data_IF_794294357376
#
_entry.id   IF_794294357376
#
_cell.length_a   1.000
_cell.length_b   1.000
_cell.length_c   1.000
_cell.angle_alpha   90.00
_cell.angle_beta   90.00
_cell.angle_gamma   90.00
#
_symmetry.space_group_name_H-M   'P 1'
#
loop_
_entity.id
_entity.type
_entity.pdbx_description
1 polymer ?
#
# COMPACT_ATOMS: atom_id res chain seq x y z
N UNK A 1 24.28 -15.12 17.09
CA UNK A 1 23.85 -14.11 15.91
C UNK A 1 22.66 -13.58 15.90
N UNK A 2 22.14 -11.96 16.63
CA UNK A 2 21.25 -11.43 16.94
C UNK A 2 20.54 -11.32 15.68
N UNK A 3 18.97 -11.77 15.94
CA UNK A 3 18.00 -11.88 14.84
C UNK A 3 17.51 -10.43 14.70
N UNK A 4 18.03 -9.59 14.80
CA UNK A 4 17.52 -8.15 14.84
C UNK A 4 17.62 -7.31 13.61
N UNK A 5 18.00 -8.38 12.20
CA UNK A 5 17.95 -7.75 11.06
C UNK A 5 16.60 -8.35 10.51
N UNK A 6 15.70 -9.40 10.75
CA UNK A 6 14.32 -9.18 10.59
C UNK A 6 13.44 -9.12 11.20
N UNK A 7 13.65 -8.02 12.37
CA UNK A 7 12.24 -8.04 13.28
C UNK A 7 11.58 -6.00 12.71
N UNK A 8 10.29 -6.35 12.93
CA UNK A 8 9.50 -4.77 12.59
C UNK A 8 8.79 -5.22 13.42
N UNK A 9 7.48 -3.54 13.53
CA UNK A 9 6.92 -3.19 14.38
C UNK A 9 5.71 -3.63 13.58
N UNK A 10 5.63 -3.68 11.74
CA UNK A 10 4.05 -3.75 11.29
C UNK A 10 4.76 -4.70 9.57
N UNK A 11 4.14 -6.17 9.25
CA UNK A 11 4.82 -6.43 7.92
C UNK A 11 3.45 -6.08 7.04
N UNK A 12 3.77 -6.02 6.01
CA UNK A 12 2.70 -5.57 5.06
C UNK A 12 2.73 -6.36 4.05
N UNK A 13 1.41 -6.94 3.64
CA UNK A 13 2.33 -8.23 2.37
C UNK A 13 1.36 -7.79 1.06
N UNK A 14 1.88 -7.10 -0.13
CA UNK A 14 1.58 -7.43 -1.12
C UNK A 14 1.47 -5.60 -1.51
N UNK A 15 1.99 -5.09 -2.50
CA UNK A 15 2.85 -4.31 -3.08
C UNK A 15 1.96 -2.97 -4.15
N UNK A 16 0.02 -3.85 -4.08
CA UNK A 16 -0.57 -2.91 -4.59
C UNK A 16 -0.98 -1.60 -3.82
N UNK A 17 -2.77 -0.91 -4.23
CA UNK A 17 -3.00 0.32 -3.36
C UNK A 17 -3.15 0.27 -2.24
N UNK A 18 -3.48 -1.18 -2.00
CA UNK A 18 -3.54 -1.04 -0.17
C UNK A 18 -3.05 -1.03 0.48
N UNK A 19 -1.92 -2.13 -0.13
CA UNK A 19 -0.74 -2.50 0.71
C UNK A 19 0.26 -1.10 0.76
N UNK A 20 0.48 -0.62 -0.62
CA UNK A 20 1.31 0.42 -0.40
C UNK A 20 1.15 1.72 0.72
N UNK A 21 -0.40 2.26 0.54
CA UNK A 21 -1.32 3.33 1.42
C UNK A 21 -0.92 2.74 2.95
N UNK A 22 -0.92 1.49 3.18
CA UNK A 22 -1.06 0.79 4.43
C UNK A 22 0.55 0.90 5.10
N UNK A 23 1.92 0.58 4.02
CA UNK A 23 2.93 0.85 4.56
C UNK A 23 3.70 1.70 4.74
N UNK A 24 3.26 3.02 3.59
CA UNK A 24 3.37 4.78 4.41
C UNK A 24 2.66 4.88 5.47
N UNK A 25 1.47 4.69 5.70
CA UNK A 25 0.61 4.92 6.88
C UNK A 25 1.32 4.55 7.85
N UNK A 26 1.82 3.25 8.25
CA UNK A 26 2.55 2.58 9.07
C UNK A 26 3.69 3.66 8.94
N UNK A 27 4.73 3.25 8.50
CA UNK A 27 6.09 3.90 8.68
C UNK A 27 6.16 6.12 8.97
N UNK A 28 4.84 5.99 8.22
CA UNK A 28 4.79 7.65 8.57
C UNK A 28 4.25 7.69 10.30
N UNK A 29 3.26 6.79 10.88
CA UNK A 29 2.87 6.97 11.83
C UNK A 29 4.54 6.36 13.45
N UNK A 30 5.10 6.17 12.24
CA UNK A 30 6.76 6.01 13.07
C UNK A 30 6.84 4.53 13.23
N UNK A 31 6.35 3.51 12.70
CA UNK A 31 6.50 2.03 13.19
C UNK A 31 7.78 1.79 11.78
N UNK A 32 8.48 0.87 12.33
CA UNK A 32 9.60 0.29 11.48
C UNK A 32 8.66 -0.86 10.44
N UNK A 33 8.41 -0.37 9.12
CA UNK A 33 7.77 -1.34 8.64
C UNK A 33 8.32 -1.84 7.38
N UNK A 34 7.95 -3.40 7.53
CA UNK A 34 8.33 -4.04 5.79
C UNK A 34 6.99 -4.25 5.02
N UNK A 35 7.72 -3.80 4.10
CA UNK A 35 6.62 -4.11 2.79
C UNK A 35 7.13 -5.49 1.76
N UNK A 36 6.01 -6.57 2.01
CA UNK A 36 6.73 -7.37 1.24
C UNK A 36 6.03 -7.75 0.08
N UNK A 37 6.75 -7.75 -1.81
CA UNK A 37 6.20 -8.12 -2.53
C UNK A 37 6.98 -9.02 -3.57
N UNK A 38 6.05 -9.48 -4.22
CA UNK A 38 6.79 -10.85 -5.44
C UNK A 38 7.30 -9.90 -6.23
N UNK A 39 7.24 -8.78 -6.73
CA UNK A 39 8.00 -7.81 -7.86
C UNK A 39 7.97 -6.58 -7.21
N UNK A 40 8.89 -6.23 -6.99
CA UNK A 40 9.15 -4.74 -7.08
C UNK A 40 8.78 -3.79 -7.63
N UNK A 41 9.30 -4.13 -8.64
CA UNK A 41 8.78 -3.01 -10.39
C UNK A 41 7.18 -3.31 -10.52
N UNK A 42 6.68 -3.95 -9.97
CA UNK A 42 4.82 -4.15 -9.86
C UNK A 42 4.37 -3.40 -8.91
N UNK A 43 4.98 -2.90 -7.96
CA UNK A 43 4.93 -1.84 -6.59
C UNK A 43 3.91 -0.59 -7.20
N UNK A 44 2.42 -0.77 -6.64
CA UNK A 44 1.77 0.74 -6.93
C UNK A 44 1.20 0.47 -8.51
N UNK A 45 1.55 -0.56 -9.20
CA UNK A 45 0.80 -0.63 -10.35
C UNK A 45 -0.48 -1.02 -10.61
N UNK A 46 -1.11 -0.44 -11.83
CA UNK A 46 -3.15 -0.34 -11.89
C UNK A 46 -3.51 -1.58 -12.47
N UNK A 47 -4.17 -2.53 -11.61
CA UNK A 47 -4.70 -3.52 -12.37
C UNK A 47 -5.37 -3.77 -13.43
N UNK A 48 -5.76 -2.50 -13.72
CA UNK A 48 -7.23 -2.63 -14.16
C UNK A 48 -7.66 -1.01 -15.48
N UNK A 49 -8.73 -0.40 -15.53
CA UNK A 49 -8.60 0.75 -15.91
C UNK A 49 -7.52 1.73 -15.27
N UNK A 50 -6.86 2.51 -16.38
CA UNK A 50 -5.52 3.39 -15.63
C UNK A 50 -6.59 4.17 -14.86
N UNK A 51 -7.10 4.54 -14.16
CA UNK A 51 -8.06 5.84 -13.47
C UNK A 51 -8.29 5.70 -11.83
N UNK A 52 -7.93 6.53 -11.22
CA UNK A 52 -8.24 7.10 -9.86
C UNK A 52 -9.43 7.53 -9.46
N UNK A 53 -10.25 6.97 -8.50
CA UNK A 53 -11.61 7.55 -7.85
C UNK A 53 -12.72 7.25 -9.29
N UNK A 54 -13.89 7.81 -9.34
CA UNK A 54 -15.15 7.40 -9.61
C UNK A 54 -16.42 7.60 -8.51
N UNK A 55 -17.54 6.94 -8.56
CA UNK A 55 -18.45 7.27 -8.12
C UNK A 55 -17.66 6.13 -6.48
N UNK A 56 -18.31 6.47 -5.40
CA UNK A 56 -17.54 6.01 -4.23
C UNK A 56 -16.26 5.71 -3.86
N UNK A 57 -15.31 5.19 -5.24
CA UNK A 57 -13.94 5.53 -4.95
C UNK A 57 -13.35 6.79 -5.03
N UNK A 58 -13.93 7.77 -5.63
CA UNK A 58 -13.27 8.84 -5.17
C UNK A 58 -13.82 9.77 -3.82
N UNK A 59 -14.62 9.60 -3.30
CA UNK A 59 -14.60 9.65 -1.78
C UNK A 59 -13.58 9.24 -1.19
N UNK A 60 -12.99 8.07 -1.07
CA UNK A 60 -11.95 7.19 -0.36
C UNK A 60 -10.90 7.60 -1.06
N UNK A 61 -10.37 8.10 -1.97
CA UNK A 61 -9.54 8.57 -2.29
C UNK A 61 -9.20 9.84 -1.41
N UNK A 62 -10.15 10.46 -1.75
CA UNK A 62 -10.16 12.12 -0.42
C UNK A 62 -9.92 11.86 0.82
N UNK A 63 -10.83 10.79 1.37
CA UNK A 63 -10.54 10.51 2.84
C UNK A 63 -8.84 10.09 2.91
N UNK A 64 -8.26 8.81 2.45
CA UNK A 64 -7.18 8.78 2.33
C UNK A 64 -6.05 9.92 1.97
N UNK A 65 -6.21 11.00 1.29
CA UNK A 65 -5.19 12.09 1.00
C UNK A 65 -5.71 13.16 2.24
N UNK A 66 -6.70 13.09 2.54
CA UNK A 66 -6.81 14.08 4.03
C UNK A 66 -5.94 13.23 5.29
N UNK A 67 -5.67 11.92 5.34
CA UNK A 67 -4.47 11.33 5.97
C UNK A 67 -3.52 11.22 5.85
N UNK A 68 -3.14 12.36 4.36
CA UNK A 68 -1.69 11.90 4.28
C UNK A 68 -1.34 10.79 3.00
N UNK A 69 -2.50 10.05 2.17
CA UNK A 69 -1.93 9.25 1.90
C UNK A 69 -1.13 9.50 0.44
N UNK A 70 -0.81 8.03 -0.17
CA UNK A 70 0.12 8.85 -1.40
C UNK A 70 -0.87 8.84 -3.04
N UNK A 71 -1.85 8.07 -2.53
CA UNK A 71 -2.38 8.06 -4.38
C UNK A 71 -3.02 9.10 -5.10
N UNK A 72 -3.69 9.93 -4.35
CA UNK A 72 -4.27 11.39 -4.97
C UNK A 72 -3.06 12.25 -5.11
N UNK A 73 -1.98 12.14 -4.57
CA UNK A 73 -0.79 12.62 -5.25
C UNK A 73 -0.10 12.41 -5.90
N UNK A 74 -0.05 11.19 -6.17
CA UNK A 74 0.62 10.21 -7.42
C UNK A 74 -0.27 10.44 -8.50
N UNK A 75 -1.83 10.38 -8.47
CA UNK A 75 -2.78 10.64 -9.54
C UNK A 75 -2.57 12.30 -9.82
N UNK A 76 -2.55 12.71 -9.30
CA UNK A 76 -2.23 13.88 -9.93
C UNK A 76 -1.08 14.35 -10.67
N UNK A 77 -0.07 14.04 -10.32
CA UNK A 77 1.92 13.37 -10.85
C UNK A 77 1.41 13.03 -12.56
N UNK A 78 0.45 11.76 -12.32
CA UNK A 78 0.28 10.88 -13.71
C UNK A 78 -1.11 11.09 -14.14
N UNK A 79 -1.92 12.41 -13.88
CA UNK A 79 -2.90 12.59 -14.22
C UNK A 79 -3.18 13.12 -16.35
N UNK A 80 -3.89 12.36 -16.69
CA UNK A 80 -3.94 13.02 -18.39
C UNK A 80 -5.43 13.12 -18.44
N UNK A 81 -6.27 13.32 -18.00
CA UNK A 81 -7.72 13.91 -17.96
C UNK A 81 -8.05 14.01 -16.77
N UNK A 82 -8.96 14.56 -16.51
CA UNK A 82 -10.75 14.42 -15.57
C UNK A 82 -11.38 15.12 -15.33
N UNK A 83 -12.23 14.23 -14.46
CA UNK A 83 -13.59 14.35 -15.06
C UNK A 83 -14.43 13.99 -13.86
N UNK A 84 -15.26 15.25 -13.39
CA UNK A 84 -16.69 14.87 -12.59
C UNK A 84 -17.65 13.85 -13.37
N UNK A 85 -17.71 12.89 -12.76
CA UNK A 85 -19.08 12.17 -12.74
C UNK A 85 -20.37 12.77 -12.30
N UNK A 86 -21.41 12.03 -12.84
CA UNK A 86 -22.38 12.61 -12.18
C UNK A 86 -23.25 14.59 -12.20
N UNK A 87 -22.59 15.29 -12.51
CA UNK A 87 -22.16 16.54 -12.62
C UNK A 87 -23.58 17.27 -12.27
N UNK A 88 -24.72 16.64 -13.28
CA UNK A 88 -25.82 16.83 -13.40
C UNK A 88 -26.78 16.27 -11.95
N UNK A 89 -26.34 15.17 -11.14
CA UNK A 89 -26.95 14.82 -9.99
C UNK A 89 -26.75 15.13 -8.79
N UNK A 90 -27.31 14.97 -7.54
CA UNK A 90 -26.88 15.42 -6.55
C UNK A 90 -25.75 14.96 -6.26
N UNK A 91 -25.21 16.23 -4.85
CA UNK A 91 -23.93 15.94 -4.48
C UNK A 91 -23.48 14.68 -3.78
N UNK A 92 -23.85 13.64 -3.31
CA UNK A 92 -23.92 12.44 -2.79
C UNK A 92 -23.08 11.63 -3.96
N UNK A 93 -23.76 11.53 -5.17
CA UNK A 93 -23.32 10.76 -6.20
C UNK A 93 -22.09 11.29 -7.10
N UNK A 94 -21.88 12.84 -6.85
CA UNK A 94 -20.52 13.41 -7.67
C UNK A 94 -19.57 13.04 -7.29
N UNK A 95 -18.57 12.56 -8.57
CA UNK A 95 -17.64 12.19 -8.03
C UNK A 95 -16.12 12.57 -8.96
N UNK A 96 -15.41 12.99 -8.47
CA UNK A 96 -14.44 13.59 -9.75
C UNK A 96 -13.32 11.79 -9.72
N UNK A 97 -12.89 11.76 -11.18
CA UNK A 97 -12.49 10.39 -11.71
C UNK A 97 -11.03 11.19 -12.38
N UNK A 98 -9.90 10.84 -12.36
CA UNK A 98 -8.75 10.87 -12.89
C UNK A 98 -8.34 10.02 -13.50
N UNK A 99 -8.10 9.70 -14.86
CA UNK A 99 -7.52 9.05 -15.97
C UNK A 99 -6.03 9.08 -16.05
N UNK A 100 -5.20 8.46 -15.37
CA UNK A 100 -3.89 7.87 -15.50
C UNK A 100 -2.82 7.61 -16.60
N UNK A 101 -1.70 8.04 -16.12
CA UNK A 101 -0.98 7.35 -17.34
C UNK A 101 0.16 6.08 -16.46
N UNK A 102 -0.45 4.90 -17.03
CA UNK A 102 0.05 3.69 -15.81
C UNK A 102 1.81 3.91 -15.23
N UNK A 103 2.23 3.98 -16.23
CA UNK A 103 3.72 4.59 -15.90
C UNK A 103 4.37 5.44 -15.02
N UNK A 104 3.80 6.48 -15.52
CA UNK A 104 4.24 7.79 -14.30
C UNK A 104 3.22 7.13 -12.87
N UNK A 105 2.08 6.74 -13.32
CA UNK A 105 1.31 6.59 -12.09
C UNK A 105 2.35 5.78 -10.65
N UNK A 106 2.86 4.60 -11.20
CA UNK A 106 3.56 3.66 -11.07
C UNK A 106 4.83 4.27 -10.14
N UNK A 107 5.62 4.80 -11.42
CA UNK A 107 7.05 5.55 -11.04
C UNK A 107 6.97 6.58 -9.75
N UNK A 108 5.49 7.11 -9.61
CA UNK A 108 5.37 8.45 -8.35
C UNK A 108 5.42 7.47 -7.32
N UNK A 109 4.47 6.45 -7.21
CA UNK A 109 4.18 5.55 -5.90
C UNK A 109 5.94 4.69 -5.81
N UNK A 110 6.11 4.74 -6.22
CA UNK A 110 7.84 3.65 -6.19
C UNK A 110 9.00 4.81 -5.62
N UNK A 111 8.47 5.75 -6.09
CA UNK A 111 9.78 6.90 -5.96
C UNK A 111 9.18 7.20 -3.85
N UNK A 112 7.29 7.66 -3.62
CA UNK A 112 7.38 8.09 -2.61
C UNK A 112 7.50 7.00 -1.39
N UNK A 113 7.29 5.34 -1.69
CA UNK A 113 7.42 4.08 -1.00
C UNK A 113 9.08 4.18 -0.69
N UNK A 114 9.88 4.31 -1.77
CA UNK A 114 11.31 4.19 -1.26
C UNK A 114 11.97 5.10 -0.57
N UNK A 115 11.40 6.82 -0.76
CA UNK A 115 12.09 7.61 0.21
C UNK A 115 11.21 7.53 1.05
N UNK A 116 10.12 7.08 1.56
CA UNK A 116 9.49 7.12 2.83
C UNK A 116 10.82 6.74 3.95
N UNK A 117 11.09 7.08 5.28
CA UNK A 117 11.84 6.61 6.07
C UNK A 117 11.43 5.46 6.82
N UNK A 118 12.13 4.47 7.74
CA UNK A 118 11.24 3.69 8.36
C UNK A 118 10.44 2.67 7.66
N UNK A 119 10.38 2.48 6.31
CA UNK A 119 9.62 1.62 5.31
C UNK A 119 11.02 0.58 4.47
N UNK A 120 11.04 -0.28 4.79
CA UNK A 120 11.83 -1.46 4.13
C UNK A 120 10.77 -2.04 2.72
N UNK A 121 11.57 -2.18 1.83
CA UNK A 121 10.41 -2.73 0.83
C UNK A 121 11.39 -4.25 0.47
N UNK A 122 10.77 -5.22 0.14
CA UNK A 122 11.61 -6.82 0.14
C UNK A 122 10.96 -7.22 -1.06
N UNK A 123 11.67 -7.93 -1.59
CA UNK A 123 11.10 -8.66 -2.67
C UNK A 123 10.83 -10.43 -2.47
N UNK A 124 10.04 -10.63 -2.01
CA UNK A 124 9.71 -12.06 -1.83
C UNK A 124 7.50 -12.90 -1.88
N UNK A 125 8.05 -13.86 -2.16
CA UNK A 125 6.56 -14.08 -1.51
C UNK A 125 6.27 -14.82 -0.48
N UNK A 126 5.32 -14.03 0.09
CA UNK A 126 5.01 -14.71 1.46
C UNK A 126 4.71 -16.20 1.40
N UNK A 127 4.79 -17.24 1.95
CA UNK A 127 4.02 -18.43 2.31
C UNK A 127 3.57 -19.46 3.31
N UNK A 128 3.92 -18.51 4.40
CA UNK A 128 2.86 -18.66 5.64
C UNK A 128 3.10 -17.96 6.52
N UNK A 129 2.52 -17.86 7.43
CA UNK A 129 2.62 -17.19 9.31
C UNK A 129 3.21 -17.88 10.17
N UNK A 130 3.75 -17.27 10.77
CA UNK A 130 4.19 -17.46 12.33
C UNK A 130 3.25 -17.23 13.03
N UNK A 131 2.59 -18.41 13.77
CA UNK A 131 2.04 -18.35 14.48
C UNK A 131 2.53 -19.11 16.17
N UNK A 132 1.93 -18.22 17.27
CA UNK A 132 2.30 -18.21 18.65
C UNK A 132 1.14 -19.21 19.41
N UNK A 133 0.81 -20.51 19.76
CA UNK A 133 0.18 -21.24 20.43
C UNK A 133 0.08 -20.44 21.47
N UNK A 134 -0.40 -19.80 22.08
CA UNK A 134 -1.00 -19.21 23.81
C UNK A 134 -1.63 -20.78 24.25
N UNK A 135 -0.79 -21.05 25.71
CA UNK A 135 -1.09 -22.55 26.19
C UNK A 135 -2.47 -22.21 26.81
N UNK A 136 -3.00 -20.61 27.17
CA UNK A 136 -3.69 -19.85 28.39
C UNK A 136 -4.05 -19.21 27.45
N UNK A 137 -4.10 -18.02 26.53
CA UNK A 137 -3.75 -17.16 26.14
C UNK A 137 -4.52 -17.76 24.22
N UNK A 138 -5.23 -16.42 23.86
CA UNK A 138 -5.73 -16.81 22.24
C UNK A 138 -4.23 -17.01 21.50
N UNK A 139 -4.42 -17.45 20.04
CA UNK A 139 -3.07 -17.69 19.14
C UNK A 139 -3.00 -16.47 19.03
N UNK A 140 -1.83 -16.31 18.34
CA UNK A 140 -1.02 -14.78 17.71
C UNK A 140 -0.34 -15.06 16.58
N UNK A 141 -0.44 -13.94 15.61
CA UNK A 141 0.51 -13.74 14.32
C UNK A 141 2.09 -13.53 14.97
N UNK A 142 2.76 -13.93 14.88
CA UNK A 142 4.19 -13.16 15.31
C UNK A 142 5.37 -12.87 14.15
N UNK A 143 4.56 -13.37 12.57
CA UNK A 143 5.51 -12.84 11.53
C UNK A 143 4.86 -13.78 10.45
N UNK A 144 5.95 -13.42 9.26
CA UNK A 144 5.81 -14.27 8.35
C UNK A 144 6.62 -15.05 7.70
N UNK A 145 6.52 -16.55 7.10
CA UNK A 145 7.79 -17.18 6.44
C UNK A 145 7.49 -16.96 4.97
N UNK A 146 8.60 -16.93 4.14
CA UNK A 146 8.71 -16.57 2.36
C UNK A 146 8.85 -17.71 2.01
N UNK A 147 8.47 -17.84 0.58
CA UNK A 147 8.84 -19.13 0.03
C UNK A 147 10.22 -19.35 -0.10
N UNK A 148 11.19 -19.01 -0.03
CA UNK A 148 12.93 -18.92 0.31
C UNK A 148 13.02 -19.52 1.49
N UNK A 149 12.05 -19.98 2.88
CA UNK A 149 12.30 -20.03 4.14
C UNK A 149 12.82 -19.14 4.78
N UNK A 150 13.29 -17.60 4.43
CA UNK A 150 12.96 -16.46 5.01
C UNK A 150 12.55 -16.17 6.20
N UNK A 151 12.80 -15.84 7.40
CA UNK A 151 11.63 -15.40 8.74
C UNK A 151 11.60 -14.07 8.76
N UNK A 152 10.14 -13.72 8.86
CA UNK A 152 10.43 -12.09 9.45
C UNK A 152 9.28 -11.99 10.78
N UNK A 153 9.77 -11.18 11.90
CA UNK A 153 8.99 -11.55 12.77
C UNK A 153 8.12 -9.49 13.05
N UNK A 154 7.05 -9.66 13.52
CA UNK A 154 6.45 -8.41 13.90
C UNK A 154 5.36 -8.44 15.34
#
# INVERSE_FOLDING_TARGET
MSDSFYRYDVIVIGGGHAGTEAALASARAGAHTLLLTHTIETVGAMSCNPAIGGIGKGHLVKEIDALGGAMAHAADLAGIQWRTLNASKGPAVRATRCQADRNLYRTAIRCIVQAQPKLTVFQAAVDDLIIHNGTCEADSVRGVITQTGLRFEA
#
